data_IF_017209396747
#
_entry.id   IF_017209396747
#
_cell.length_a   1.000
_cell.length_b   1.000
_cell.length_c   1.000
_cell.angle_alpha   90.00
_cell.angle_beta   90.00
_cell.angle_gamma   90.00
#
_symmetry.space_group_name_H-M   'P 1'
#
loop_
_entity.id
_entity.type
_entity.pdbx_description
1 polymer ?
#
# COMPACT_ATOMS: atom_id res chain seq x y z
N UNK A 1 47.09 15.63 16.05
CA UNK A 1 47.85 14.25 15.64
C UNK A 1 46.57 13.46 15.74
N UNK A 2 46.02 12.43 14.83
CA UNK A 2 45.14 11.45 14.81
C UNK A 2 45.43 9.93 16.07
N UNK A 3 44.61 10.53 17.12
CA UNK A 3 44.55 9.30 18.20
C UNK A 3 44.38 7.50 17.64
N UNK A 4 44.44 7.17 16.14
CA UNK A 4 44.34 6.42 15.17
C UNK A 4 45.00 4.90 15.88
N UNK A 5 46.18 4.96 16.05
CA UNK A 5 47.23 4.22 16.29
C UNK A 5 47.17 4.03 17.83
N UNK A 6 46.31 5.14 18.83
CA UNK A 6 46.35 4.94 20.51
C UNK A 6 45.07 4.62 21.17
N UNK A 7 44.26 4.25 20.35
CA UNK A 7 43.14 3.84 21.06
C UNK A 7 42.44 2.32 19.61
N UNK A 8 41.94 1.91 20.69
CA UNK A 8 41.28 0.70 20.37
C UNK A 8 40.36 0.46 19.19
N UNK A 9 40.65 -0.08 17.71
CA UNK A 9 40.16 0.11 16.48
C UNK A 9 38.72 -1.11 16.50
N UNK A 10 37.84 -0.15 15.83
CA UNK A 10 36.02 -0.49 15.70
C UNK A 10 36.37 -0.58 14.38
N UNK A 11 37.24 -1.56 13.56
CA UNK A 11 37.08 -2.18 11.82
C UNK A 11 35.80 -2.79 11.39
N UNK A 12 35.32 -2.09 10.03
CA UNK A 12 34.35 -2.69 9.12
C UNK A 12 35.16 -3.82 8.29
N UNK A 13 34.35 -4.62 8.22
CA UNK A 13 35.09 -5.75 7.12
C UNK A 13 34.17 -5.39 5.49
N UNK A 14 34.11 -5.09 4.67
CA UNK A 14 33.59 -5.28 3.67
C UNK A 14 34.65 -6.10 2.63
N UNK A 15 34.14 -7.41 2.38
CA UNK A 15 34.45 -8.66 1.23
C UNK A 15 34.86 -9.90 1.72
N UNK A 16 35.77 -10.42 2.13
CA UNK A 16 36.18 -11.63 2.35
C UNK A 16 36.25 -11.51 3.71
N UNK A 17 35.57 -12.96 4.78
CA UNK A 17 35.86 -13.26 6.33
C UNK A 17 36.80 -13.02 7.06
N UNK A 18 37.63 -13.75 6.11
CA UNK A 18 38.82 -14.28 6.49
C UNK A 18 39.94 -12.82 7.14
N UNK A 19 39.63 -11.95 6.59
CA UNK A 19 40.19 -10.29 7.57
C UNK A 19 39.91 -10.04 8.45
N UNK A 20 38.40 -10.20 8.55
CA UNK A 20 37.96 -9.70 10.04
C UNK A 20 38.21 -11.03 10.72
N UNK A 21 38.50 -12.46 10.64
CA UNK A 21 38.78 -13.31 11.62
C UNK A 21 40.05 -12.96 12.08
N UNK A 22 41.01 -12.81 11.48
CA UNK A 22 42.24 -12.65 11.38
C UNK A 22 42.30 -11.50 12.58
N UNK A 23 41.59 -10.26 12.80
CA UNK A 23 41.51 -9.25 13.37
C UNK A 23 40.95 -9.59 14.91
N UNK A 24 39.93 -10.38 15.07
CA UNK A 24 39.58 -11.08 16.01
C UNK A 24 40.15 -11.50 16.33
N UNK A 25 41.02 -12.65 15.59
CA UNK A 25 41.95 -13.85 16.70
C UNK A 25 42.81 -13.37 17.25
N UNK A 26 43.46 -12.03 17.19
CA UNK A 26 44.23 -11.07 17.49
C UNK A 26 44.04 -10.61 18.41
N UNK A 27 42.84 -10.33 19.07
CA UNK A 27 41.94 -9.26 20.12
C UNK A 27 41.70 -8.06 19.54
N UNK A 28 41.77 -7.78 17.85
CA UNK A 28 40.72 -6.88 17.58
C UNK A 28 39.23 -6.86 17.52
N UNK A 29 38.73 -5.92 17.27
CA UNK A 29 37.47 -5.63 17.34
C UNK A 29 36.88 -5.68 15.69
N UNK A 30 36.26 -6.05 15.18
CA UNK A 30 36.03 -6.42 13.42
C UNK A 30 34.27 -6.89 13.27
N UNK A 31 33.82 -5.83 12.75
CA UNK A 31 32.94 -6.08 12.08
C UNK A 31 32.31 -6.56 10.49
N UNK A 32 31.98 -7.85 10.51
CA UNK A 32 31.36 -8.16 9.14
C UNK A 32 30.21 -7.66 8.24
N UNK A 33 30.80 -7.09 7.56
CA UNK A 33 29.16 -6.79 6.22
C UNK A 33 29.10 -7.48 5.44
N UNK A 34 27.92 -8.13 5.41
CA UNK A 34 27.56 -8.83 4.39
C UNK A 34 27.57 -8.34 3.13
N UNK A 35 28.07 -7.90 2.28
CA UNK A 35 28.23 -7.19 1.16
C UNK A 35 28.45 -8.15 0.24
N UNK A 36 27.98 -7.94 -0.92
CA UNK A 36 27.83 -9.08 -1.88
C UNK A 36 27.66 -7.98 -3.09
N UNK A 37 28.43 -7.74 -4.58
CA UNK A 37 28.35 -7.50 -5.47
C UNK A 37 26.46 -7.11 -6.06
N UNK A 38 26.43 -5.88 -6.83
CA UNK A 38 24.46 -5.83 -7.36
C UNK A 38 24.78 -7.20 -8.27
N UNK A 39 23.25 -7.22 -8.42
CA UNK A 39 23.36 -8.12 -9.45
C UNK A 39 23.79 -9.61 -9.21
N UNK A 40 24.26 -10.02 -8.48
CA UNK A 40 24.81 -11.29 -7.94
C UNK A 40 26.33 -11.33 -8.56
N UNK A 41 27.33 -10.03 -8.55
CA UNK A 41 28.26 -10.09 -9.50
C UNK A 41 28.05 -10.25 -11.29
N UNK A 42 27.17 -9.79 -11.89
CA UNK A 42 27.18 -9.61 -13.02
C UNK A 42 27.67 -8.38 -13.35
N UNK A 43 28.92 -8.89 -13.97
CA UNK A 43 30.03 -7.71 -14.64
C UNK A 43 29.25 -6.48 -15.15
N UNK A 44 28.13 -6.98 -16.12
CA UNK A 44 27.84 -5.85 -16.83
C UNK A 44 26.73 -4.34 -16.48
N UNK A 45 25.86 -5.59 -15.44
CA UNK A 45 24.94 -4.70 -14.86
C UNK A 45 25.31 -3.74 -13.83
N UNK A 46 26.56 -4.34 -12.92
CA UNK A 46 27.91 -3.59 -12.01
C UNK A 46 28.28 -2.35 -12.85
N UNK A 47 29.14 -2.57 -14.00
CA UNK A 47 29.60 -1.36 -14.76
C UNK A 47 28.21 -0.17 -15.10
N UNK A 48 27.16 -1.07 -15.67
CA UNK A 48 25.89 -0.02 -16.06
C UNK A 48 25.37 1.18 -14.76
N UNK A 49 25.23 0.34 -13.38
CA UNK A 49 25.05 0.74 -12.08
C UNK A 49 25.81 1.72 -11.57
N UNK A 50 27.14 1.24 -12.07
CA UNK A 50 28.64 2.35 -11.57
C UNK A 50 28.36 3.95 -12.56
N UNK A 51 27.89 3.66 -13.65
CA UNK A 51 27.80 4.50 -14.49
C UNK A 51 26.61 5.46 -14.17
N UNK A 52 25.70 4.96 -13.48
CA UNK A 52 24.77 5.69 -12.89
C UNK A 52 25.29 7.04 -11.40
N UNK A 53 26.22 6.74 -10.76
CA UNK A 53 26.75 6.43 -9.60
C UNK A 53 27.46 8.23 -9.97
N UNK A 54 26.67 9.34 -9.40
CA UNK A 54 26.62 10.72 -9.48
C UNK A 54 26.83 10.62 -10.75
N UNK A 55 25.94 10.57 -11.33
CA UNK A 55 25.55 10.95 -12.76
C UNK A 55 24.51 12.83 -12.53
N UNK A 56 24.68 13.37 -13.25
CA UNK A 56 24.22 14.69 -12.87
C UNK A 56 22.45 14.87 -13.04
N UNK A 57 22.20 13.84 -14.38
CA UNK A 57 21.20 13.59 -15.08
C UNK A 57 20.21 13.05 -13.93
N UNK A 58 20.40 12.29 -13.29
CA UNK A 58 19.83 11.02 -12.08
C UNK A 58 20.04 11.59 -10.95
N UNK A 59 20.80 12.45 -10.62
CA UNK A 59 20.45 13.16 -9.49
C UNK A 59 19.68 14.32 -9.71
N UNK A 60 18.86 15.17 -10.86
CA UNK A 60 18.37 16.20 -11.45
C UNK A 60 16.73 15.66 -11.02
N UNK A 61 16.88 14.48 -11.74
CA UNK A 61 15.63 13.85 -11.93
C UNK A 61 15.04 13.08 -10.29
N UNK A 62 16.34 12.89 -9.92
CA UNK A 62 16.30 12.29 -8.29
C UNK A 62 15.76 13.72 -7.53
N UNK A 63 15.94 15.00 -7.31
CA UNK A 63 15.82 16.13 -6.71
C UNK A 63 14.45 16.46 -7.32
N UNK A 64 13.77 16.03 -8.42
CA UNK A 64 12.36 16.60 -9.02
C UNK A 64 11.58 15.74 -8.12
N UNK A 65 11.61 14.59 -8.38
CA UNK A 65 10.81 13.41 -7.66
C UNK A 65 10.69 13.40 -6.27
N UNK A 66 11.70 13.58 -5.53
CA UNK A 66 11.85 14.18 -4.14
C UNK A 66 11.23 15.09 -3.76
N UNK A 67 10.98 16.48 -4.34
CA UNK A 67 10.49 17.67 -4.32
C UNK A 67 8.84 17.70 -4.46
N UNK A 68 8.72 16.64 -5.40
CA UNK A 68 7.51 16.41 -5.55
C UNK A 68 6.60 15.36 -4.75
N UNK A 69 7.38 15.05 -4.10
CA UNK A 69 6.88 13.92 -2.82
C UNK A 69 7.19 14.46 -1.66
N UNK A 70 7.69 15.15 -1.35
CA UNK A 70 8.06 16.18 -0.29
C UNK A 70 6.70 16.78 -0.26
N UNK A 71 6.61 17.93 -1.05
CA UNK A 71 5.61 18.87 -1.45
C UNK A 71 3.98 18.53 -1.73
N UNK A 72 3.67 17.25 -2.08
CA UNK A 72 2.52 16.38 -1.99
C UNK A 72 1.54 16.62 -0.73
N UNK A 73 0.31 17.84 -0.75
CA UNK A 73 -0.51 17.48 0.21
C UNK A 73 -1.77 16.96 0.08
N UNK A 74 -1.85 15.53 0.85
CA UNK A 74 -2.76 14.50 0.65
C UNK A 74 -3.97 14.75 1.39
N UNK A 75 -4.94 15.28 0.80
CA UNK A 75 -6.44 15.76 2.01
C UNK A 75 -7.55 14.65 1.40
N UNK A 76 -8.06 14.02 2.53
CA UNK A 76 -9.43 13.20 2.50
C UNK A 76 -10.41 14.17 1.85
N UNK A 77 -11.02 13.78 0.78
CA UNK A 77 -11.96 14.71 -0.36
C UNK A 77 -13.18 14.29 0.11
N UNK A 78 -12.93 12.65 0.30
CA UNK A 78 -14.73 12.14 0.03
C UNK A 78 -14.70 10.92 -0.47
N UNK A 79 -15.91 10.18 -0.22
CA UNK A 79 -15.86 8.70 -0.52
C UNK A 79 -16.72 8.29 -1.42
N UNK A 80 -16.42 7.92 -1.96
CA UNK A 80 -17.23 7.43 -3.85
C UNK A 80 -17.25 5.66 -4.67
N UNK A 81 -18.33 5.59 -5.12
CA UNK A 81 -18.13 4.06 -5.50
C UNK A 81 -17.43 3.91 -6.35
N UNK A 82 -16.92 2.92 -6.62
CA UNK A 82 -15.08 2.47 -7.07
C UNK A 82 -15.27 2.59 -8.59
N UNK A 83 -16.51 2.27 -9.35
CA UNK A 83 -17.20 2.19 -10.20
C UNK A 83 -17.02 3.90 -11.36
N UNK A 84 -17.43 4.89 -10.14
CA UNK A 84 -17.53 6.47 -10.61
C UNK A 84 -16.68 7.17 -10.80
N UNK A 85 -15.67 6.64 -9.51
CA UNK A 85 -14.27 7.33 -8.74
C UNK A 85 -13.40 6.59 -9.49
N UNK A 86 -12.60 5.93 -9.31
CA UNK A 86 -11.17 5.39 -10.00
C UNK A 86 -11.40 4.93 -11.60
N UNK A 87 -10.49 5.70 -11.36
CA UNK A 87 -10.34 6.25 -13.52
C UNK A 87 -9.85 4.53 -14.28
N UNK A 88 -10.71 4.29 -15.20
CA UNK A 88 -10.17 3.42 -15.89
C UNK A 88 -11.60 1.77 -15.82
N UNK A 89 -11.92 2.14 -14.51
CA UNK A 89 -12.82 0.66 -13.97
C UNK A 89 -13.95 0.94 -15.17
N UNK A 90 -13.86 -0.89 -15.23
CA UNK A 90 -15.43 -1.00 -16.14
C UNK A 90 -16.37 -2.09 -14.89
N UNK A 91 -17.64 -2.37 -15.88
CA UNK A 91 -18.40 -2.58 -15.10
C UNK A 91 -18.27 -4.07 -14.63
N UNK A 92 -17.58 -5.15 -15.44
CA UNK A 92 -16.93 -6.36 -14.88
C UNK A 92 -15.49 -6.01 -14.52
N UNK A 93 -14.38 -4.98 -13.86
CA UNK A 93 -13.34 -4.86 -13.67
C UNK A 93 -13.19 -4.89 -12.46
N UNK A 94 -12.46 -6.15 -12.10
CA UNK A 94 -12.15 -6.45 -10.23
C UNK A 94 -10.55 -6.15 -10.31
N UNK A 95 -9.93 -4.81 -9.28
CA UNK A 95 -9.15 -4.32 -9.18
C UNK A 95 -8.25 -5.44 -7.94
N UNK A 96 -6.88 -5.36 -7.88
CA UNK A 96 -6.39 -6.28 -7.31
C UNK A 96 -4.82 -5.58 -6.88
N UNK A 97 -4.01 -6.21 -5.77
CA UNK A 97 -2.98 -5.66 -5.14
C UNK A 97 -2.05 -6.44 -6.43
N UNK A 98 -0.59 -5.86 -5.96
CA UNK A 98 0.70 -6.24 -6.36
C UNK A 98 0.72 -5.70 -8.22
N UNK A 99 1.49 -6.67 -8.76
CA UNK A 99 1.50 -6.33 -10.19
C UNK A 99 0.39 -7.29 -11.18
N UNK A 100 0.74 -6.86 -12.23
CA UNK A 100 -0.67 -8.00 -13.54
C UNK A 100 -0.61 -9.51 -13.11
N UNK A 101 -1.33 -10.06 -12.85
CA UNK A 101 -1.08 -11.63 -12.66
C UNK A 101 -2.50 -12.21 -13.22
N UNK A 102 -2.14 -13.57 -13.81
CA UNK A 102 -3.18 -14.27 -14.55
C UNK A 102 -3.99 -14.84 -13.27
N UNK A 103 -5.94 -15.21 -13.60
CA UNK A 103 -6.25 -15.68 -12.77
C UNK A 103 -5.60 -16.92 -11.92
N UNK A 104 -5.19 -17.68 -12.95
CA UNK A 104 -4.73 -19.08 -12.77
C UNK A 104 -2.84 -19.13 -11.57
N UNK A 105 -2.67 -17.89 -12.08
CA UNK A 105 -1.36 -17.62 -11.06
C UNK A 105 -1.37 -17.14 -9.31
N UNK A 106 -2.98 -16.34 -9.47
CA UNK A 106 -3.43 -16.07 -8.15
C UNK A 106 -2.95 -17.05 -7.08
N UNK A 107 -2.81 -16.56 -5.97
CA UNK A 107 -2.37 -17.42 -4.89
C UNK A 107 -4.45 -17.54 -3.93
N UNK A 108 -4.53 -18.43 -3.16
CA UNK A 108 -5.77 -18.72 -2.75
C UNK A 108 -6.46 -17.73 -1.96
N UNK A 109 -6.02 -16.86 -1.08
CA UNK A 109 -6.72 -15.97 -0.61
C UNK A 109 -6.71 -14.76 -1.61
N UNK A 110 -6.21 -14.42 -2.69
CA UNK A 110 -6.82 -13.45 -3.72
C UNK A 110 -7.97 -13.83 -4.23
N UNK A 111 -8.05 -15.31 -4.87
CA UNK A 111 -8.80 -16.14 -5.53
C UNK A 111 -10.17 -16.70 -4.38
N UNK A 112 -10.27 -16.50 -3.31
CA UNK A 112 -11.41 -16.30 -2.63
C UNK A 112 -12.18 -14.89 -2.76
N UNK A 113 -10.92 -13.59 -2.43
CA UNK A 113 -11.71 -12.78 -2.08
C UNK A 113 -12.04 -12.18 -3.84
N UNK A 114 -11.94 -12.35 -4.94
CA UNK A 114 -12.46 -12.48 -5.91
C UNK A 114 -13.74 -13.28 -5.90
N UNK A 115 -13.85 -14.15 -5.44
CA UNK A 115 -15.31 -15.11 -5.45
C UNK A 115 -15.89 -14.37 -4.84
N UNK A 116 -15.99 -13.72 -3.86
CA UNK A 116 -16.57 -12.88 -2.90
C UNK A 116 -16.77 -11.69 -3.29
N UNK A 117 -15.84 -10.88 -3.67
CA UNK A 117 -16.00 -10.07 -4.74
C UNK A 117 -17.37 -9.80 -5.99
N UNK A 118 -17.20 -11.39 -6.63
CA UNK A 118 -18.25 -11.77 -7.71
C UNK A 118 -19.81 -11.72 -7.00
N UNK A 119 -20.06 -12.33 -5.79
CA UNK A 119 -21.01 -12.42 -5.23
C UNK A 119 -21.54 -11.70 -4.83
N UNK A 120 -20.84 -10.34 -4.07
CA UNK A 120 -21.17 -9.41 -3.42
C UNK A 120 -21.32 -8.02 -4.70
N UNK A 121 -20.87 -8.39 -6.02
CA UNK A 121 -21.98 -7.89 -7.04
C UNK A 121 -22.91 -8.39 -7.30
N UNK A 122 -23.36 -9.52 -7.08
CA UNK A 122 -24.41 -10.06 -7.58
C UNK A 122 -24.63 -10.89 -8.99
N UNK A 123 -23.09 -10.79 -9.62
CA UNK A 123 -22.95 -11.32 -10.89
C UNK A 123 -22.83 -12.89 -10.66
N UNK A 124 -23.26 -13.70 -9.64
CA UNK A 124 -23.70 -15.15 -9.73
C UNK A 124 -23.89 -14.91 -7.81
N UNK A 125 -24.09 -16.44 -7.85
CA UNK A 125 -24.52 -16.58 -6.09
C UNK A 125 -24.63 -17.75 -5.74
N UNK A 126 -23.67 -18.39 -6.23
CA UNK A 126 -22.50 -19.07 -5.57
C UNK A 126 -20.72 -19.29 -5.87
N UNK A 127 -19.73 -19.88 -5.00
CA UNK A 127 -18.76 -19.66 -4.90
C UNK A 127 -18.33 -20.41 -6.36
N UNK A 128 -19.03 -21.61 -6.46
CA UNK A 128 -18.77 -22.43 -7.84
C UNK A 128 -18.79 -21.52 -9.18
N UNK A 129 -19.99 -21.25 -9.20
CA UNK A 129 -20.36 -20.07 -10.43
C UNK A 129 -19.60 -19.03 -10.45
N UNK A 130 -18.96 -18.29 -9.41
CA UNK A 130 -17.88 -17.11 -9.44
C UNK A 130 -16.63 -17.22 -10.05
N UNK A 131 -16.06 -18.78 -9.65
CA UNK A 131 -15.00 -19.10 -9.54
C UNK A 131 -14.50 -19.42 -10.85
N UNK A 132 -16.43 -20.45 -11.41
CA UNK A 132 -16.39 -20.08 -12.96
C UNK A 132 -15.85 -19.19 -14.00
N UNK A 133 -17.09 -18.44 -13.58
CA UNK A 133 -16.53 -16.80 -14.09
C UNK A 133 -15.29 -16.22 -13.86
N UNK A 134 -15.08 -16.15 -13.03
CA UNK A 134 -13.57 -15.82 -12.86
C UNK A 134 -12.55 -16.43 -13.73
N UNK A 135 -12.73 -17.52 -14.05
CA UNK A 135 -12.01 -18.50 -14.92
C UNK A 135 -12.37 -18.36 -17.11
N UNK A 136 -13.30 -17.43 -16.95
CA UNK A 136 -13.75 -17.69 -18.63
C UNK A 136 -13.46 -17.13 -19.22
N UNK A 137 -12.43 -15.35 -18.77
CA UNK A 137 -12.30 -14.32 -19.21
C UNK A 137 -13.41 -13.01 -19.41
N UNK A 138 -14.59 -13.67 -18.79
CA UNK A 138 -15.56 -12.63 -18.43
C UNK A 138 -15.36 -11.57 -17.44
N UNK A 139 -14.52 -11.56 -16.22
CA UNK A 139 -13.77 -10.39 -15.41
C UNK A 139 -12.41 -9.92 -15.84
N UNK A 140 -12.47 -8.55 -16.18
CA UNK A 140 -11.22 -8.23 -16.24
C UNK A 140 -10.25 -7.90 -15.38
N UNK A 141 -9.24 -8.84 -15.09
CA UNK A 141 -8.29 -8.27 -13.77
C UNK A 141 -7.35 -7.06 -13.72
N UNK A 142 -7.28 -6.29 -12.84
CA UNK A 142 -6.30 -5.28 -13.20
C UNK A 142 -5.63 -4.61 -12.10
N UNK A 143 -4.03 -4.46 -11.72
CA UNK A 143 -3.67 -4.55 -11.07
C UNK A 143 -4.32 -2.91 -10.28
N UNK A 144 -4.62 -2.33 -8.94
CA UNK A 144 -4.72 -0.82 -8.32
C UNK A 144 -3.88 0.24 -8.87
N UNK A 145 -2.92 0.19 -8.71
CA UNK A 145 -1.74 0.84 -9.05
C UNK A 145 -1.43 1.55 -10.62
N UNK A 146 -2.32 0.53 -11.34
CA UNK A 146 -2.95 1.11 -12.94
C UNK A 146 -4.01 2.20 -12.89
N UNK A 147 -4.64 1.89 -11.93
CA UNK A 147 -5.95 2.86 -11.59
C UNK A 147 -6.00 3.90 -10.57
N UNK A 148 -4.62 4.22 -9.89
CA UNK A 148 -4.32 5.01 -9.17
C UNK A 148 -4.91 4.89 -7.59
N UNK A 149 -4.86 3.44 -7.88
CA UNK A 149 -5.37 2.87 -6.53
C UNK A 149 -4.53 2.07 -5.95
N UNK A 150 -5.08 1.91 -4.66
CA UNK A 150 -4.33 1.30 -3.33
C UNK A 150 -5.04 0.04 -2.80
N UNK A 151 -5.12 -1.24 -2.37
CA UNK A 151 -5.57 -1.97 -2.24
C UNK A 151 -4.68 -2.86 -1.17
N UNK A 152 -5.15 -3.30 0.46
CA UNK A 152 -4.59 -4.00 1.34
C UNK A 152 -4.28 -5.49 1.26
N UNK A 153 -3.47 -6.02 1.40
CA UNK A 153 -3.75 -7.90 1.28
C UNK A 153 -3.78 -7.90 -0.50
N UNK A 154 -5.01 -8.61 -0.32
CA UNK A 154 -5.09 -9.49 -1.94
C UNK A 154 -5.64 -7.76 -2.27
N UNK A 155 -6.13 -7.02 -1.89
CA UNK A 155 -6.42 -5.60 -2.24
C UNK A 155 -7.43 -5.50 -3.24
N UNK A 156 -8.57 -6.40 -3.26
CA UNK A 156 -9.67 -6.69 -4.31
C UNK A 156 -10.66 -5.62 -3.89
N UNK A 157 -10.72 -4.68 -5.17
CA UNK A 157 -11.73 -3.25 -4.91
C UNK A 157 -12.51 -4.00 -6.34
N UNK A 158 -13.87 -4.01 -5.94
CA UNK A 158 -15.00 -3.97 -7.52
C UNK A 158 -16.01 -3.32 -7.42
N UNK A 159 -16.89 -2.68 -8.69
CA UNK A 159 -17.54 -1.39 -8.82
C UNK A 159 -18.52 -0.84 -8.05
N UNK A 160 -18.85 -2.07 -6.84
CA UNK A 160 -20.22 -1.13 -6.15
C UNK A 160 -19.30 -1.08 -4.76
N UNK A 161 -17.97 -1.54 -4.85
CA UNK A 161 -17.20 -1.15 -3.46
C UNK A 161 -17.03 0.64 -3.00
N UNK A 162 -17.20 0.73 -1.61
CA UNK A 162 -17.10 2.21 -1.60
C UNK A 162 -15.46 2.80 -1.71
N UNK A 163 -14.95 3.51 -2.05
CA UNK A 163 -13.64 4.06 -1.81
C UNK A 163 -13.55 5.34 -0.91
N UNK A 164 -12.54 5.29 -0.39
CA UNK A 164 -12.06 7.29 -0.25
C UNK A 164 -10.87 7.37 -1.18
N UNK A 165 -11.48 8.71 -1.47
CA UNK A 165 -11.10 9.66 -2.33
C UNK A 165 -9.95 10.49 -1.50
N UNK A 166 -9.18 10.10 -2.09
CA UNK A 166 -7.93 11.00 -1.48
C UNK A 166 -7.15 12.45 -2.85
N UNK A 167 -7.04 13.47 -2.45
CA UNK A 167 -6.69 13.90 -3.63
C UNK A 167 -5.62 14.91 -2.61
N UNK A 168 -4.47 15.10 -4.03
CA UNK A 168 -3.09 16.04 -3.45
C UNK A 168 -3.11 17.57 -4.09
N UNK A 169 -3.18 18.21 -3.28
CA UNK A 169 -3.84 19.57 -3.26
C UNK A 169 -2.89 20.14 -3.90
N UNK A 170 -1.88 19.96 -3.86
CA UNK A 170 -0.48 20.59 -4.60
C UNK A 170 -0.41 20.18 -5.62
N UNK A 171 -0.46 19.13 -6.25
CA UNK A 171 -0.58 18.90 -7.93
C UNK A 171 -2.26 18.30 -8.55
N UNK A 172 -2.87 18.25 -8.05
CA UNK A 172 -3.98 17.91 -8.33
C UNK A 172 -4.42 15.97 -8.85
N UNK A 173 -3.42 15.78 -8.45
CA UNK A 173 -3.28 14.45 -8.58
C UNK A 173 -4.67 13.67 -6.96
N UNK A 174 -5.08 12.22 -7.82
CA UNK A 174 -6.10 11.67 -6.58
C UNK A 174 -5.44 10.36 -6.53
N UNK A 175 -6.04 9.94 -5.49
CA UNK A 175 -5.49 8.67 -5.34
C UNK A 175 -6.50 7.74 -4.59
N UNK A 176 -6.79 6.31 -4.89
CA UNK A 176 -8.18 5.72 -3.90
C UNK A 176 -7.93 4.39 -2.96
N UNK A 177 -8.53 4.00 -1.89
CA UNK A 177 -8.17 3.13 -1.32
C UNK A 177 -9.59 2.13 -1.15
N UNK A 178 -10.00 1.21 -0.52
CA UNK A 178 -11.33 0.48 0.04
C UNK A 178 -11.17 1.04 1.13
N UNK A 179 -12.06 0.50 2.20
CA UNK A 179 -12.44 0.69 3.34
C UNK A 179 -12.17 -0.92 3.90
N UNK A 180 -11.66 -0.29 5.57
CA UNK A 180 -11.03 -1.48 6.18
C UNK A 180 -12.15 -2.80 6.74
N UNK A 181 -12.55 -3.72 6.56
CA UNK A 181 -13.73 -4.53 6.58
C UNK A 181 -13.56 -4.78 8.21
N UNK A 182 -12.24 -4.63 8.79
CA UNK A 182 -12.31 -5.04 10.76
C UNK A 182 -11.20 -6.25 10.55
N UNK A 183 -11.26 -6.35 11.55
CA UNK A 183 -10.52 -7.70 11.91
C UNK A 183 -11.31 -9.12 12.09
N UNK A 184 -10.67 -10.24 11.56
CA UNK A 184 -11.01 -11.61 11.80
C UNK A 184 -11.47 -11.98 10.15
N UNK A 185 -12.36 -12.74 9.86
CA UNK A 185 -12.72 -12.75 8.82
C UNK A 185 -13.54 -11.66 8.18
N UNK A 186 -12.25 -12.19 6.52
CA UNK A 186 -12.49 -10.07 6.04
C UNK A 186 -12.11 -10.81 4.27
N UNK A 187 -12.39 -10.25 3.63
CA UNK A 187 -12.44 -10.22 1.95
C UNK A 187 -11.20 -10.17 1.90
N UNK A 188 -10.50 -9.00 2.33
CA UNK A 188 -8.95 -8.65 1.94
C UNK A 188 -7.93 -10.53 2.44
N UNK A 189 -8.27 -10.88 3.29
CA UNK A 189 -7.60 -12.21 3.44
C UNK A 189 -8.14 -13.52 2.48
N UNK A 190 -9.68 -13.53 1.98
CA UNK A 190 -9.68 -14.45 0.86
C UNK A 190 -11.03 -14.74 1.45
N UNK A 191 -11.46 -14.65 2.58
CA UNK A 191 -13.18 -15.23 3.25
C UNK A 191 -14.23 -14.38 2.67
N UNK A 192 -15.09 -15.04 2.39
CA UNK A 192 -16.24 -15.28 1.37
C UNK A 192 -17.28 -15.56 1.91
N UNK A 193 -17.66 -16.16 2.93
CA UNK A 193 -18.77 -16.27 3.92
C UNK A 193 -20.20 -15.27 3.91
N UNK A 194 -20.86 -16.17 3.23
CA UNK A 194 -22.23 -15.09 3.67
C UNK A 194 -22.34 -14.14 4.87
N UNK A 195 -21.49 -13.41 6.22
CA UNK A 195 -21.41 -13.11 7.00
C UNK A 195 -19.93 -11.68 6.80
N UNK A 196 -19.28 -12.49 5.40
CA UNK A 196 -18.51 -11.35 5.13
C UNK A 196 -18.92 -10.02 3.77
N UNK A 197 -20.02 -10.88 3.01
CA UNK A 197 -20.81 -10.32 2.05
C UNK A 197 -21.85 -8.92 2.69
N UNK A 198 -22.23 -9.50 3.79
CA UNK A 198 -23.26 -8.82 5.00
C UNK A 198 -22.97 -7.64 5.32
N UNK A 199 -21.25 -7.96 5.46
CA UNK A 199 -20.50 -6.05 5.90
C UNK A 199 -20.12 -5.71 5.06
N UNK A 200 -19.82 -6.25 3.82
CA UNK A 200 -19.50 -5.64 2.68
C UNK A 200 -20.91 -4.54 2.72
N UNK A 201 -22.14 -5.22 2.35
CA UNK A 201 -23.10 -4.00 2.27
C UNK A 201 -22.97 -3.22 3.31
N UNK A 202 -23.18 -3.99 4.49
CA UNK A 202 -23.47 -2.74 5.55
C UNK A 202 -22.33 -1.69 5.32
N UNK A 203 -20.96 -1.76 4.89
CA UNK A 203 -20.38 -0.88 4.70
C UNK A 203 -20.51 -0.23 3.58
N UNK A 204 -21.05 -0.55 2.24
CA UNK A 204 -21.41 0.28 1.46
C UNK A 204 -22.70 1.00 1.40
N UNK A 205 -23.72 0.41 2.16
CA UNK A 205 -25.02 1.17 2.50
C UNK A 205 -25.14 2.39 3.73
N UNK A 206 -24.55 1.82 4.21
CA UNK A 206 -24.07 2.48 5.96
C UNK A 206 -22.65 3.48 6.50
N UNK A 207 -22.01 2.36 6.32
CA UNK A 207 -20.63 3.69 6.80
C UNK A 207 -20.52 4.33 5.74
N UNK A 208 -19.61 4.33 4.66
CA UNK A 208 -19.62 5.03 3.14
C UNK A 208 -20.60 5.74 3.16
N UNK A 209 -21.90 5.85 3.25
CA UNK A 209 -22.74 6.96 2.87
C UNK A 209 -22.85 7.83 4.41
N UNK A 210 -22.88 7.60 5.66
CA UNK A 210 -22.06 8.67 6.92
C UNK A 210 -20.80 9.16 6.61
N UNK A 211 -19.92 8.65 6.06
CA UNK A 211 -18.42 9.12 5.95
C UNK A 211 -18.35 10.19 5.03
N UNK A 212 -19.59 9.94 3.83
CA UNK A 212 -19.38 10.82 2.81
C UNK A 212 -20.06 12.32 3.34
N UNK A 213 -21.71 11.56 3.74
CA UNK A 213 -22.12 12.85 4.60
C UNK A 213 -21.28 13.62 5.68
N UNK A 214 -20.38 12.73 6.73
CA UNK A 214 -19.62 13.49 7.45
C UNK A 214 -18.56 14.59 6.66
N UNK A 215 -17.86 14.28 5.51
CA UNK A 215 -16.95 15.03 4.89
C UNK A 215 -17.04 15.69 3.95
N UNK A 216 -18.60 16.07 3.46
CA UNK A 216 -19.55 16.90 3.27
C UNK A 216 -19.17 18.48 3.83
N UNK A 217 -19.62 18.22 5.44
CA UNK A 217 -19.67 18.65 6.07
C UNK A 217 -18.48 19.51 6.71
N UNK A 218 -17.32 18.55 6.26
CA UNK A 218 -16.03 18.71 7.04
C UNK A 218 -15.23 19.61 5.73
N UNK A 219 -15.54 19.21 4.62
CA UNK A 219 -15.00 19.85 3.52
C UNK A 219 -13.38 19.17 3.59
N UNK A 220 -12.45 19.90 3.68
CA UNK A 220 -11.49 19.07 3.37
C UNK A 220 -10.65 18.64 4.91
N UNK A 221 -10.12 17.39 4.67
CA UNK A 221 -9.45 16.63 5.99
C UNK A 221 -7.86 16.61 5.60
N UNK A 222 -6.98 17.19 5.94
CA UNK A 222 -5.66 16.91 6.06
C UNK A 222 -5.11 15.43 6.38
N UNK A 223 -4.15 14.77 6.00
CA UNK A 223 -3.89 13.56 6.24
C UNK A 223 -2.09 13.82 6.73
N UNK A 224 -1.78 14.73 6.03
CA UNK A 224 -0.41 14.86 6.69
C UNK A 224 -0.23 15.24 8.34
N UNK A 225 -0.90 16.06 8.91
CA UNK A 225 -1.19 16.72 10.54
C UNK A 225 -1.11 15.27 10.82
N UNK A 226 -2.31 14.15 10.73
CA UNK A 226 -2.89 13.02 10.80
C UNK A 226 -2.19 12.43 10.86
N UNK A 227 -0.94 11.79 10.19
CA UNK A 227 -0.19 11.36 10.06
C UNK A 227 0.98 11.21 10.83
N UNK A 228 1.13 12.39 11.16
CA UNK A 228 2.64 12.82 11.78
C UNK A 228 2.04 13.36 13.58
N UNK A 229 1.33 12.95 13.73
CA UNK A 229 0.59 12.95 14.97
C UNK A 229 0.83 11.18 15.40
N UNK A 230 0.25 10.40 14.72
CA UNK A 230 -0.01 9.42 15.27
C UNK A 230 1.36 8.87 15.26
N UNK A 231 1.99 8.80 14.23
CA UNK A 231 3.64 8.37 14.13
C UNK A 231 4.36 9.28 15.55
N UNK A 232 3.78 10.48 16.18
CA UNK A 232 4.19 10.74 17.41
C UNK A 232 3.82 9.98 18.64
N UNK A 233 2.55 9.41 18.74
CA UNK A 233 1.58 8.02 19.43
C UNK A 233 1.77 6.86 19.11
N UNK A 234 3.44 6.44 18.56
CA UNK A 234 3.69 5.02 18.36
C UNK A 234 3.44 4.73 17.06
N UNK A 235 2.37 4.91 16.32
CA UNK A 235 2.12 4.41 15.42
C UNK A 235 3.02 4.40 14.22
N UNK A 236 3.14 3.04 13.81
CA UNK A 236 3.88 3.48 11.84
C UNK A 236 3.17 3.84 10.66
N UNK A 237 1.69 3.76 11.21
CA UNK A 237 1.02 3.83 10.06
C UNK A 237 0.90 2.51 9.00
N UNK A 238 1.00 1.29 9.19
CA UNK A 238 1.43 -0.17 8.24
C UNK A 238 0.82 -0.97 9.32
N UNK A 239 1.81 -1.65 10.12
CA UNK A 239 0.62 -2.68 10.94
C UNK A 239 0.14 -2.21 12.30
N UNK A 240 0.64 -0.86 12.82
CA UNK A 240 -0.08 -0.42 13.74
C UNK A 240 -0.79 0.89 13.38
N UNK A 241 -1.86 0.94 13.79
CA UNK A 241 -2.38 2.53 13.21
C UNK A 241 -3.73 2.73 14.37
N UNK A 242 -3.29 2.21 15.75
CA UNK A 242 -4.49 2.80 16.82
C UNK A 242 -4.48 4.07 17.16
N UNK A 243 -3.28 5.46 16.82
CA UNK A 243 -3.92 6.26 16.92
C UNK A 243 -4.39 7.16 15.88
N UNK A 244 -3.46 6.81 14.49
CA UNK A 244 -4.30 7.26 13.11
C UNK A 244 -6.18 7.08 12.99
N UNK A 245 -6.25 5.86 13.50
CA UNK A 245 -7.84 5.07 13.12
C UNK A 245 -8.53 6.26 14.32
N UNK A 246 -7.94 6.30 15.65
CA UNK A 246 -8.46 7.43 16.40
C UNK A 246 -8.67 8.89 16.04
N UNK A 247 -7.89 9.17 15.82
CA UNK A 247 -7.43 10.66 15.38
C UNK A 247 -8.45 10.92 14.11
N UNK A 248 -8.88 9.95 12.99
CA UNK A 248 -9.55 10.22 12.33
C UNK A 248 -10.91 10.03 12.77
N UNK A 249 -11.43 8.95 13.03
CA UNK A 249 -12.41 8.98 14.26
C UNK A 249 -13.30 10.64 14.91
N UNK A 250 -12.23 11.17 15.42
CA UNK A 250 -12.45 12.46 16.10
C UNK A 250 -12.21 13.04 15.47
N UNK A 251 -12.07 13.24 14.31
CA UNK A 251 -12.23 14.34 13.14
C UNK A 251 -13.46 14.17 12.30
N UNK A 252 -13.98 12.96 12.29
CA UNK A 252 -15.10 12.68 11.80
C UNK A 252 -16.16 12.73 12.61
N UNK A 253 -15.82 12.68 13.34
CA UNK A 253 -17.30 12.32 14.68
C UNK A 253 -17.80 13.37 14.75
N UNK A 254 -18.11 14.71 15.12
CA UNK A 254 -18.71 15.36 15.20
C UNK A 254 -19.62 15.98 13.74
N UNK A 255 -19.10 15.71 12.93
CA UNK A 255 -20.18 16.27 11.52
C UNK A 255 -20.91 15.06 11.35
N UNK A 256 -20.09 13.34 11.96
CA UNK A 256 -21.21 12.29 12.13
C UNK A 256 -22.33 12.25 12.86
N UNK A 257 -22.52 13.04 13.52
CA UNK A 257 -23.75 13.39 14.55
C UNK A 257 -24.44 14.35 14.01
N UNK A 258 -24.40 15.31 13.19
CA UNK A 258 -25.21 16.19 12.37
C UNK A 258 -25.39 15.44 11.09
N UNK A 259 -25.51 14.08 10.55
CA UNK A 259 -25.82 13.66 9.53
C UNK A 259 -26.81 12.92 9.72
#
# INVERSE_FOLDING_TARGET
MTNLFTSDLKVINVGLDAFADSIIQNGGNATKVAWRPPALGDTNTGRALATLINNEEVDAANRIALSRYLAANPVLKGVGKAANSVPGMGERTLLHAGPPISWEEMGGPMKGAIIGAVIYEGWTETEKAASEMASSGEITFSPCHHHSAVGPMSGIISPSMPVWIVENTEHGNKSYSNFNEGLGKVLRYGANSPEVILRLKWIEETLATVCRAALQNIGELELKPLIGQALHMGDECHNRNVASTALLIKKLLPSIIKT
#
